data_IF_733229449008
#
_entry.id   IF_733229449008
#
_cell.length_a   1.000
_cell.length_b   1.000
_cell.length_c   1.000
_cell.angle_alpha   90.00
_cell.angle_beta   90.00
_cell.angle_gamma   90.00
#
_symmetry.space_group_name_H-M   'P 1'
#
loop_
_entity.id
_entity.type
_entity.pdbx_description
1 polymer ?
#
# COMPACT_ATOMS: atom_id res chain seq x y z
N UNK A 1 -17.46 24.97 12.46
CA UNK A 1 -17.37 23.90 11.65
C UNK A 1 -16.07 23.18 10.85
N UNK A 2 -15.78 22.27 11.13
CA UNK A 2 -14.50 22.09 10.01
C UNK A 2 -14.25 22.64 8.76
N UNK A 3 -13.69 22.74 8.24
CA UNK A 3 -13.80 23.18 6.75
C UNK A 3 -13.62 21.66 6.31
N UNK A 4 -14.13 21.59 4.94
CA UNK A 4 -13.86 20.76 4.21
C UNK A 4 -12.94 20.80 3.33
N UNK A 5 -11.43 21.88 3.31
CA UNK A 5 -10.34 22.07 3.24
C UNK A 5 -9.36 21.86 3.24
N UNK A 6 -9.51 21.03 4.91
CA UNK A 6 -8.41 20.65 5.59
C UNK A 6 -8.17 19.35 5.08
N UNK A 7 -6.45 19.10 5.64
CA UNK A 7 -5.80 18.48 4.97
C UNK A 7 -5.97 16.76 5.98
N UNK A 8 -5.70 15.95 5.52
CA UNK A 8 -5.70 15.15 6.19
C UNK A 8 -4.21 14.60 7.09
N UNK A 9 -4.14 13.76 8.01
CA UNK A 9 -3.29 14.10 8.97
C UNK A 9 -2.74 12.40 8.83
N UNK A 10 -0.97 12.39 8.69
CA UNK A 10 -0.76 10.89 8.65
C UNK A 10 -1.01 10.06 9.45
N UNK A 11 -0.99 10.46 10.44
CA UNK A 11 -1.15 9.19 11.57
C UNK A 11 -2.45 8.79 12.04
N UNK A 12 -3.89 9.30 10.77
CA UNK A 12 -5.04 9.03 10.62
C UNK A 12 -5.29 8.37 9.81
N UNK A 13 -5.18 7.09 9.50
CA UNK A 13 -5.42 6.04 8.15
C UNK A 13 -5.79 4.68 8.81
N UNK A 14 -6.73 3.97 7.71
CA UNK A 14 -7.29 2.45 7.87
C UNK A 14 -6.50 2.00 6.95
N UNK A 15 -6.15 0.54 7.04
CA UNK A 15 -6.74 -0.41 5.91
C UNK A 15 -7.71 -1.53 6.17
N UNK A 16 -7.81 -1.97 5.14
CA UNK A 16 -9.05 -3.24 5.24
C UNK A 16 -9.01 -3.79 3.30
N UNK A 17 -8.90 -5.14 4.11
CA UNK A 17 -9.01 -5.94 2.72
C UNK A 17 -10.07 -7.07 2.58
N UNK A 18 -10.92 -7.11 1.45
CA UNK A 18 -11.93 -7.76 1.61
C UNK A 18 -13.19 -7.31 2.54
N UNK A 19 -13.16 -6.30 2.53
CA UNK A 19 -14.06 -5.39 3.92
C UNK A 19 -13.76 -5.53 5.53
N UNK A 20 -12.56 -6.62 5.68
CA UNK A 20 -12.07 -7.07 6.90
C UNK A 20 -10.58 -6.21 7.29
N UNK A 21 -11.56 -5.24 8.31
CA UNK A 21 -9.93 -4.08 9.20
C UNK A 21 -8.85 -5.61 9.20
N UNK A 22 -7.69 -5.47 8.80
CA UNK A 22 -6.49 -6.27 9.32
C UNK A 22 -5.80 -5.26 10.45
N UNK A 23 -6.86 -5.02 11.42
CA UNK A 23 -6.27 -3.90 12.54
C UNK A 23 -5.27 -2.82 12.30
N UNK A 24 -4.74 -2.19 13.29
CA UNK A 24 -4.04 -0.88 13.47
C UNK A 24 -2.78 -1.11 12.76
N UNK A 25 -1.88 -0.40 11.59
CA UNK A 25 -0.75 0.14 11.50
C UNK A 25 -0.18 1.05 11.72
N UNK A 26 1.42 0.66 11.76
CA UNK A 26 2.45 2.40 12.29
C UNK A 26 2.95 3.10 11.16
N UNK A 27 2.58 2.28 9.76
CA UNK A 27 3.23 2.97 8.80
C UNK A 27 2.47 2.52 7.54
N UNK A 28 2.38 2.84 6.32
CA UNK A 28 1.79 2.64 5.10
C UNK A 28 2.41 3.27 4.31
N UNK A 29 3.29 2.94 3.38
CA UNK A 29 4.34 3.28 2.03
C UNK A 29 4.11 2.52 0.92
N UNK A 30 4.78 3.08 0.53
CA UNK A 30 4.60 2.70 -1.46
C UNK A 30 3.64 2.83 -1.75
N UNK A 31 2.35 3.54 -1.57
CA UNK A 31 1.09 4.40 -2.58
C UNK A 31 2.04 5.55 -3.63
N UNK A 32 1.94 4.22 -4.73
CA UNK A 32 2.52 5.08 -5.83
C UNK A 32 2.76 4.65 -6.95
N UNK A 33 2.82 5.26 -8.02
CA UNK A 33 2.49 4.48 -9.52
C UNK A 33 3.42 5.54 -10.44
N UNK A 34 4.66 4.60 -11.44
CA UNK A 34 4.96 5.64 -11.95
C UNK A 34 4.63 5.13 -13.60
N UNK A 35 4.83 6.09 -15.00
CA UNK A 35 4.33 5.68 -15.98
C UNK A 35 6.49 5.27 -16.62
N UNK A 36 6.39 4.37 -17.27
CA UNK A 36 7.54 4.13 -17.78
C UNK A 36 7.56 4.42 -18.84
N UNK A 37 8.46 5.82 -19.60
CA UNK A 37 8.97 6.21 -20.74
C UNK A 37 10.38 5.61 -21.43
N UNK A 38 9.99 5.50 -22.28
CA UNK A 38 11.05 5.34 -23.70
C UNK A 38 11.26 6.59 -24.42
N UNK A 39 12.40 7.32 -24.42
CA UNK A 39 13.15 8.34 -25.17
C UNK A 39 13.56 7.75 -26.76
N UNK A 40 13.12 8.59 -27.65
CA UNK A 40 13.42 8.32 -28.66
C UNK A 40 14.27 9.75 -29.72
N UNK A 41 15.28 9.33 -29.85
CA UNK A 41 16.03 10.81 -31.01
C UNK A 41 15.91 10.36 -32.41
N UNK A 42 14.90 11.30 -32.88
CA UNK A 42 14.84 11.22 -34.21
C UNK A 42 16.13 12.49 -35.28
N UNK A 43 16.52 12.14 -36.09
CA UNK A 43 17.52 12.70 -37.00
C UNK A 43 16.50 13.69 -37.93
N UNK A 44 17.66 14.97 -37.34
CA UNK A 44 16.88 16.39 -38.10
C UNK A 44 16.57 17.33 -37.10
N UNK A 45 15.92 16.48 -36.13
CA UNK A 45 15.03 17.74 -34.60
C UNK A 45 16.51 17.34 -33.53
N UNK A 46 16.78 18.98 -33.54
CA UNK A 46 17.91 19.03 -32.39
C UNK A 46 17.22 19.64 -30.87
N UNK A 47 16.21 20.09 -31.26
CA UNK A 47 15.15 20.81 -29.78
C UNK A 47 14.86 19.96 -28.99
N UNK A 48 14.24 18.94 -29.27
CA UNK A 48 13.69 17.59 -28.26
C UNK A 48 14.21 16.37 -28.86
N UNK A 49 14.00 15.57 -27.46
CA UNK A 49 14.03 13.52 -27.43
C UNK A 49 12.26 13.64 -27.63
N UNK A 50 11.80 12.58 -28.35
CA UNK A 50 10.58 11.95 -28.12
C UNK A 50 10.34 11.12 -27.09
N UNK A 51 9.16 11.72 -26.11
CA UNK A 51 8.88 10.72 -25.02
C UNK A 51 7.74 9.89 -24.97
N UNK A 52 7.80 8.77 -25.49
CA UNK A 52 7.29 7.21 -25.57
C UNK A 52 6.61 6.93 -24.47
N UNK A 53 5.23 7.05 -23.76
CA UNK A 53 4.60 6.81 -22.68
C UNK A 53 4.43 4.99 -22.79
N UNK A 54 4.60 4.52 -21.78
CA UNK A 54 4.29 3.03 -21.35
C UNK A 54 4.18 2.56 -20.65
N UNK A 55 4.12 1.25 -19.90
CA UNK A 55 3.48 0.71 -19.03
C UNK A 55 3.03 1.69 -17.66
N UNK A 56 2.23 1.64 -16.58
CA UNK A 56 1.86 2.13 -15.24
C UNK A 56 2.89 1.22 -14.64
N UNK A 57 3.63 1.04 -13.79
CA UNK A 57 4.20 0.15 -12.75
C UNK A 57 3.59 0.49 -11.32
N UNK A 58 3.09 -0.26 -10.80
CA UNK A 58 2.79 0.50 -9.13
C UNK A 58 3.83 -0.16 -8.06
N UNK A 59 4.42 0.80 -7.11
CA UNK A 59 4.98 -0.18 -6.25
C UNK A 59 4.04 -0.69 -5.49
N UNK A 60 4.73 -1.82 -4.64
CA UNK A 60 4.25 -2.43 -3.69
C UNK A 60 4.14 -1.18 -1.98
N UNK A 61 2.65 -1.73 -1.42
CA UNK A 61 2.03 -1.61 -0.28
C UNK A 61 2.80 -2.01 0.47
N UNK A 62 3.78 -1.33 1.49
CA UNK A 62 4.46 -1.95 2.73
C UNK A 62 3.67 -0.62 4.22
N UNK A 63 3.45 -2.14 5.14
CA UNK A 63 2.39 -1.81 6.01
C UNK A 63 3.38 -2.43 6.84
N UNK A 64 3.47 -1.30 8.01
CA UNK A 64 4.35 -2.16 9.26
C UNK A 64 3.21 -1.96 10.37
N UNK A 65 3.43 -2.60 11.31
CA UNK A 65 2.71 -2.89 12.47
C UNK A 65 3.34 -3.26 13.63
N UNK A 66 2.86 -2.78 15.26
CA UNK A 66 2.96 -4.10 16.11
C UNK A 66 2.53 -5.19 16.19
N UNK A 67 3.06 -6.27 16.72
CA UNK A 67 2.70 -7.31 17.02
C UNK A 67 2.00 -7.49 17.98
N UNK A 68 0.77 -8.47 17.91
CA UNK A 68 -0.21 -8.19 18.64
C UNK A 68 -1.49 -9.30 18.51
N UNK A 69 -2.53 -9.48 19.13
CA UNK A 69 -3.53 -10.93 18.98
C UNK A 69 -3.74 -11.09 17.65
N UNK A 70 -3.66 -10.12 16.53
CA UNK A 70 -3.87 -10.49 15.32
C UNK A 70 -3.21 -10.31 14.25
N UNK A 71 -1.71 -10.57 14.77
CA UNK A 71 -0.64 -11.17 14.20
C UNK A 71 -1.02 -12.60 13.32
N UNK A 72 -1.05 -13.54 14.23
CA UNK A 72 -1.83 -15.08 13.68
C UNK A 72 -2.95 -14.83 12.65
N UNK A 73 -3.86 -13.89 12.52
CA UNK A 73 -4.85 -13.61 11.36
C UNK A 73 -3.73 -13.09 10.19
N UNK A 74 -2.85 -12.51 10.10
CA UNK A 74 -2.21 -12.02 8.64
C UNK A 74 -1.48 -13.04 8.34
N UNK A 75 -0.67 -13.97 9.31
CA UNK A 75 0.04 -14.87 8.60
C UNK A 75 -0.52 -16.38 8.71
N UNK A 76 -1.96 -16.37 8.66
CA UNK A 76 -3.08 -17.49 8.44
C UNK A 76 -3.67 -16.64 6.87
N UNK A 77 -3.61 -15.33 6.72
CA UNK A 77 -3.81 -14.87 5.46
C UNK A 77 -2.83 -15.26 4.55
N UNK A 78 -1.61 -15.01 4.75
CA UNK A 78 -0.56 -15.88 3.94
C UNK A 78 -0.44 -16.77 3.53
N UNK A 79 -0.51 -17.86 4.48
CA UNK A 79 -0.44 -19.33 4.46
C UNK A 79 -1.71 -19.39 3.68
N UNK A 80 -2.93 -19.26 3.42
CA UNK A 80 -4.00 -19.10 2.10
C UNK A 80 -3.28 -19.19 1.08
N UNK A 81 -2.68 -18.39 0.69
CA UNK A 81 -1.77 -18.32 -0.73
C UNK A 81 -0.77 -19.66 -0.96
N UNK A 82 -0.47 -20.63 -0.09
CA UNK A 82 0.26 -21.59 -0.55
C UNK A 82 -0.49 -22.80 -0.78
N UNK A 83 -1.95 -22.29 -0.40
CA UNK A 83 -3.15 -23.68 -1.08
C UNK A 83 -3.80 -23.17 -2.41
N UNK A 84 -3.94 -21.85 -2.51
CA UNK A 84 -4.36 -20.97 -3.18
C UNK A 84 -3.96 -20.15 -3.66
N UNK A 85 -3.75 -18.97 -4.91
CA UNK A 85 -3.94 -17.89 -4.71
C UNK A 85 -5.57 -17.38 -5.12
N UNK A 86 -5.65 -16.43 -3.97
CA UNK A 86 -6.93 -16.00 -4.35
C UNK A 86 -6.30 -14.30 -4.10
N UNK A 87 -6.89 -13.69 -5.50
CA UNK A 87 -7.03 -12.09 -5.17
C UNK A 87 -8.01 -11.45 -4.48
N UNK A 88 -7.45 -10.45 -3.72
CA UNK A 88 -8.39 -9.27 -2.68
C UNK A 88 -8.15 -8.39 -3.23
N UNK A 89 -9.20 -7.64 -2.37
CA UNK A 89 -9.41 -5.98 -2.71
C UNK A 89 -8.80 -5.53 -1.13
N UNK A 90 -7.97 -4.18 -1.26
CA UNK A 90 -7.75 -3.56 -0.40
C UNK A 90 -8.33 -2.42 -0.50
N UNK A 91 -8.68 -1.63 0.52
CA UNK A 91 -8.53 0.09 0.62
C UNK A 91 -7.87 0.21 1.47
N UNK A 92 -7.47 2.00 1.50
CA UNK A 92 -6.25 2.79 1.97
C UNK A 92 -7.13 3.81 1.92
N UNK A 93 -7.26 4.41 3.42
CA UNK A 93 -8.33 5.74 3.66
C UNK A 93 -7.46 6.27 4.86
N UNK A 94 -6.99 7.80 4.05
CA UNK A 94 -6.57 8.66 4.87
C UNK A 94 -7.29 9.60 5.43
N UNK A 95 -7.45 9.76 6.83
CA UNK A 95 -8.73 10.40 7.41
C UNK A 95 -7.99 11.69 8.01
N UNK A 96 -8.99 11.86 9.18
CA UNK A 96 -9.13 13.26 9.92
C UNK A 96 -9.11 12.31 11.56
N UNK A 97 -8.81 13.47 12.11
CA UNK A 97 -8.94 12.78 13.33
C UNK A 97 -9.96 12.51 14.42
N UNK A 98 -11.10 12.76 13.60
CA UNK A 98 -12.31 12.38 13.84
C UNK A 98 -13.00 11.23 13.38
N UNK A 99 -12.08 10.67 12.67
CA UNK A 99 -12.46 9.11 11.72
C UNK A 99 -12.88 10.05 10.70
N UNK A 100 -13.26 10.99 10.42
CA UNK A 100 -13.49 11.13 8.59
C UNK A 100 -12.94 10.72 7.35
N UNK A 101 -13.45 10.50 6.48
CA UNK A 101 -12.25 10.30 5.36
C UNK A 101 -12.04 11.11 4.11
N UNK A 102 -10.88 11.49 4.18
CA UNK A 102 -10.43 12.68 3.29
C UNK A 102 -10.22 12.01 2.00
N UNK A 103 -9.67 11.23 1.91
CA UNK A 103 -8.96 10.07 0.69
C UNK A 103 -9.36 8.73 0.68
N UNK A 104 -9.80 8.49 -0.47
CA UNK A 104 -9.75 6.68 -0.66
C UNK A 104 -9.15 6.06 -1.52
N UNK A 105 -8.45 5.06 -1.37
CA UNK A 105 -7.45 4.36 -2.36
C UNK A 105 -8.29 3.24 -2.19
N UNK A 106 -8.50 2.39 -3.67
CA UNK A 106 -9.10 1.19 -3.58
C UNK A 106 -8.05 0.41 -4.50
N UNK A 107 -7.54 -0.31 -3.75
CA UNK A 107 -6.61 -1.42 -4.27
C UNK A 107 -7.03 -3.07 -5.06
N UNK A 108 -6.81 -2.98 -6.68
CA UNK A 108 -7.47 -4.29 -7.48
C UNK A 108 -6.34 -5.29 -7.14
N UNK A 109 -7.23 -6.67 -7.10
CA UNK A 109 -6.15 -7.63 -7.74
C UNK A 109 -5.27 -7.55 -6.24
N UNK A 110 -5.31 -7.27 -5.42
CA UNK A 110 -4.21 -7.15 -4.01
C UNK A 110 -3.77 -8.95 -3.88
N UNK A 111 -2.29 -8.86 -3.79
CA UNK A 111 -1.31 -10.07 -3.53
C UNK A 111 -0.33 -9.60 -2.53
N UNK A 112 -0.52 -10.68 -1.22
CA UNK A 112 0.11 -10.73 0.06
C UNK A 112 1.42 -11.36 -0.69
N UNK A 113 2.70 -10.30 -0.93
CA UNK A 113 4.24 -11.07 -1.29
C UNK A 113 5.32 -11.11 -0.83
N UNK A 114 5.43 -10.47 0.55
CA UNK A 114 6.00 -10.70 1.88
C UNK A 114 5.76 -10.19 3.28
N UNK A 115 5.68 -11.27 4.05
CA UNK A 115 5.93 -11.34 5.70
C UNK A 115 7.01 -11.72 6.15
N UNK A 116 7.25 -10.01 7.33
CA UNK A 116 8.36 -10.47 7.80
C UNK A 116 8.02 -9.89 9.38
N UNK A 117 8.62 -10.87 10.44
CA UNK A 117 7.80 -11.04 11.45
C UNK A 117 8.97 -10.45 12.29
N UNK A 118 8.88 -10.28 13.85
CA UNK A 118 9.73 -9.47 14.62
C UNK A 118 10.78 -9.88 14.82
N UNK A 119 11.95 -9.26 15.27
CA UNK A 119 13.25 -9.48 16.06
C UNK A 119 13.19 -9.29 17.05
N UNK A 120 12.84 -10.71 17.93
CA UNK A 120 12.91 -10.90 19.19
C UNK A 120 14.42 -10.72 19.50
N UNK A 121 15.02 -10.45 20.65
CA UNK A 121 16.20 -9.96 21.54
C UNK A 121 15.80 -9.98 22.82
N UNK A 122 16.53 -10.47 23.54
CA UNK A 122 16.69 -10.23 25.12
C UNK A 122 17.30 -8.55 25.52
N UNK A 123 18.49 -8.58 24.37
CA UNK A 123 19.14 -7.28 24.62
C UNK A 123 18.91 -6.02 24.34
N UNK A 124 17.33 -5.35 23.75
CA UNK A 124 16.66 -4.38 23.42
C UNK A 124 15.16 -4.63 23.70
N UNK A 125 14.83 -3.30 24.52
CA UNK A 125 13.57 -3.26 24.77
C UNK A 125 12.71 -2.34 23.73
N UNK A 126 12.25 -2.98 22.23
CA UNK A 126 11.99 -2.34 21.50
C UNK A 126 10.54 -2.94 21.45
N UNK A 127 9.42 -2.43 20.89
CA UNK A 127 8.43 -2.78 20.29
C UNK A 127 8.51 -3.47 19.04
N UNK A 128 8.08 -5.03 19.42
CA UNK A 128 8.11 -6.06 18.09
C UNK A 128 7.04 -5.88 17.21
N UNK A 129 7.32 -5.62 16.10
CA UNK A 129 7.05 -5.06 14.80
C UNK A 129 7.03 -6.03 13.71
N UNK A 130 5.86 -6.36 12.80
CA UNK A 130 5.74 -6.99 11.94
C UNK A 130 6.06 -6.03 10.61
N UNK A 131 6.09 -6.51 9.30
CA UNK A 131 6.24 -5.93 8.33
C UNK A 131 5.21 -6.66 7.16
N UNK A 132 4.00 -6.31 6.24
CA UNK A 132 3.67 -6.47 5.04
C UNK A 132 3.65 -5.75 3.77
N UNK A 133 4.12 -7.04 2.96
CA UNK A 133 4.29 -6.45 1.45
C UNK A 133 2.87 -7.02 0.72
N UNK A 134 2.62 -5.79 -0.12
CA UNK A 134 0.93 -6.43 -0.84
C UNK A 134 1.90 -5.77 -2.10
N UNK A 135 1.40 -6.34 -3.61
CA UNK A 135 1.39 -6.23 -4.59
C UNK A 135 -0.05 -5.69 -5.30
N UNK A 136 -0.54 -4.93 -6.27
CA UNK A 136 -1.58 -4.90 -6.82
C UNK A 136 -1.43 -4.46 -8.44
N UNK A 137 -2.68 -4.52 -8.95
CA UNK A 137 -3.03 -3.81 -10.25
C UNK A 137 -3.21 -2.73 -9.93
N UNK A 138 -3.28 -2.02 -9.18
CA UNK A 138 -3.86 -0.01 -9.00
C UNK A 138 -5.10 0.47 -8.29
N UNK A 139 -4.83 1.43 -8.37
CA UNK A 139 -6.15 2.09 -7.62
C UNK A 139 -6.37 3.24 -8.53
N UNK A 140 -5.67 3.41 -9.24
CA UNK A 140 -6.43 4.45 -10.49
C UNK A 140 -7.53 3.62 -11.05
N UNK A 141 -8.80 4.57 -10.73
CA UNK A 141 -10.15 3.76 -11.49
C UNK A 141 -9.83 3.45 -13.08
N UNK A 142 -10.58 2.41 -13.63
CA UNK A 142 -11.10 2.16 -14.86
C UNK A 142 -11.66 4.09 -15.30
N UNK A 143 -10.60 5.11 -15.94
CA UNK A 143 -11.19 5.54 -16.60
C UNK A 143 -12.33 5.02 -17.92
#
# INVERSE_FOLDING_TARGET
MPDLDDPAISLFFSVTVDGHALGSFTSCEGLGFEVTVESREEGGNNNFVHLLAGRIKYSNIKLTRPVNRDSGEVARWFATMAEAIVRTSAQIVAQRPNGEAVATWTLRDVLPVKWSGPQLSVDSAKVATETLELAHHGFLGNA
#
